data_IF_400647808269
#
_entry.id   IF_400647808269
#
_cell.length_a   1.000
_cell.length_b   1.000
_cell.length_c   1.000
_cell.angle_alpha   90.00
_cell.angle_beta   90.00
_cell.angle_gamma   90.00
#
_symmetry.space_group_name_H-M   'P 1'
#
loop_
_entity.id
_entity.type
_entity.pdbx_description
1 polymer ?
#
# COMPACT_ATOMS: atom_id res chain seq x y z
N UNK A 1 -15.62 35.63 27.49
CA UNK A 1 -14.51 35.15 27.81
C UNK A 1 -14.48 33.82 27.36
N UNK A 2 -15.47 33.35 26.98
CA UNK A 2 -15.85 32.03 26.84
C UNK A 2 -15.35 31.39 25.64
N UNK A 3 -15.28 32.58 24.28
CA UNK A 3 -15.42 32.91 22.56
C UNK A 3 -13.57 32.24 22.66
N UNK A 4 -13.06 33.67 23.53
CA UNK A 4 -11.23 33.73 22.94
C UNK A 4 -10.90 32.44 23.75
N UNK A 5 -10.80 31.88 24.60
CA UNK A 5 -10.72 30.43 25.21
C UNK A 5 -10.91 29.11 24.13
N UNK A 6 -11.54 29.19 23.31
CA UNK A 6 -12.24 28.37 22.27
C UNK A 6 -11.82 28.29 21.00
N UNK A 7 -11.41 29.93 20.39
CA UNK A 7 -10.16 30.25 19.84
C UNK A 7 -8.94 29.30 20.02
N UNK A 8 -8.35 30.11 21.03
CA UNK A 8 -7.10 29.73 21.29
C UNK A 8 -6.41 28.10 20.88
N UNK A 9 -7.55 26.80 21.88
CA UNK A 9 -7.55 25.92 22.10
C UNK A 9 -7.92 24.89 20.62
N UNK A 10 -8.52 25.99 19.51
CA UNK A 10 -8.60 25.80 18.68
C UNK A 10 -7.71 25.40 17.31
N UNK A 11 -7.18 26.88 18.03
CA UNK A 11 -5.57 27.42 17.13
C UNK A 11 -4.43 26.21 17.72
N UNK A 12 -4.35 25.86 18.83
CA UNK A 12 -3.61 24.83 19.14
C UNK A 12 -3.72 23.59 18.67
N UNK A 13 -4.66 22.64 18.60
CA UNK A 13 -4.87 21.71 17.68
C UNK A 13 -4.64 21.74 16.43
N UNK A 14 -4.73 22.81 15.74
CA UNK A 14 -4.49 23.11 14.33
C UNK A 14 -3.03 22.93 14.58
N UNK A 15 -2.23 23.85 15.13
CA UNK A 15 -0.88 23.82 15.16
C UNK A 15 -0.07 22.35 15.48
N UNK A 16 -0.54 21.44 16.29
CA UNK A 16 -0.21 19.96 16.56
C UNK A 16 -0.85 19.09 15.67
N UNK A 17 -1.99 19.12 14.67
CA UNK A 17 -2.07 18.90 13.38
C UNK A 17 -1.12 19.40 12.21
N UNK A 18 -0.65 20.01 11.97
CA UNK A 18 0.54 20.50 11.25
C UNK A 18 1.73 20.26 11.77
N UNK A 19 2.27 20.12 13.34
CA UNK A 19 3.40 19.65 13.67
C UNK A 19 2.89 17.73 13.12
N UNK A 20 2.12 17.56 13.45
CA UNK A 20 2.51 16.24 13.12
C UNK A 20 2.20 15.56 11.94
N UNK A 21 1.55 16.24 10.57
CA UNK A 21 2.02 15.65 9.38
C UNK A 21 3.14 16.07 8.61
N UNK A 22 3.69 16.94 9.27
CA UNK A 22 5.72 17.27 9.22
C UNK A 22 6.17 16.42 9.54
N UNK A 23 6.03 15.75 10.69
CA UNK A 23 6.50 14.41 11.42
C UNK A 23 6.64 12.90 10.98
N UNK A 24 5.25 12.92 10.10
CA UNK A 24 4.82 11.85 9.52
C UNK A 24 5.63 11.92 8.10
N UNK A 25 5.83 12.90 7.11
CA UNK A 25 6.51 13.32 5.96
C UNK A 25 8.14 12.71 6.38
N UNK A 26 8.88 13.64 7.49
CA UNK A 26 9.80 13.47 8.05
C UNK A 26 10.33 11.79 8.31
N UNK A 27 9.02 10.69 8.65
CA UNK A 27 9.11 9.45 8.94
C UNK A 27 9.21 8.67 7.56
N UNK A 28 8.65 9.21 7.10
CA UNK A 28 8.01 8.35 5.42
C UNK A 28 9.45 8.29 4.85
N UNK A 29 10.02 9.60 4.21
CA UNK A 29 11.91 9.72 4.00
C UNK A 29 12.56 9.04 4.24
N UNK A 30 12.84 9.00 5.60
CA UNK A 30 14.16 8.15 6.53
C UNK A 30 13.83 6.99 6.66
N UNK A 31 12.09 6.12 6.81
CA UNK A 31 12.03 5.26 6.66
C UNK A 31 12.32 4.46 5.00
N UNK A 32 11.94 5.37 4.23
CA UNK A 32 12.22 4.95 2.66
C UNK A 32 13.31 4.31 2.89
N UNK A 33 14.66 5.49 2.89
CA UNK A 33 16.00 5.29 3.02
C UNK A 33 16.89 3.98 3.80
N UNK A 34 16.14 3.87 5.19
CA UNK A 34 16.26 3.21 5.51
C UNK A 34 16.13 1.35 5.35
N UNK A 35 15.26 1.12 4.57
CA UNK A 35 14.87 0.69 3.94
C UNK A 35 15.86 0.30 2.32
N UNK A 36 15.88 0.84 1.77
CA UNK A 36 16.70 1.19 0.85
C UNK A 36 17.92 0.49 1.11
N UNK A 37 18.72 1.10 2.65
CA UNK A 37 20.24 0.74 2.89
C UNK A 37 20.10 -1.00 3.33
N UNK A 38 19.34 -1.40 3.35
CA UNK A 38 19.25 -3.09 3.15
C UNK A 38 19.15 -3.92 2.01
N UNK A 39 18.24 -3.05 1.08
CA UNK A 39 18.71 -3.98 -0.22
C UNK A 39 20.06 -3.97 -0.81
N UNK A 40 20.83 -2.76 -0.38
CA UNK A 40 22.24 -2.16 -0.66
C UNK A 40 23.26 -3.87 -0.42
N UNK A 41 23.06 -4.81 1.06
CA UNK A 41 23.99 -6.01 1.22
C UNK A 41 23.27 -7.14 0.88
N UNK A 42 21.74 -6.91 0.19
CA UNK A 42 21.54 -8.29 -0.74
C UNK A 42 22.57 -8.63 -1.93
N UNK A 43 22.47 -7.03 -2.64
CA UNK A 43 23.22 -6.69 -4.08
C UNK A 43 25.17 -6.67 -3.88
N UNK A 44 25.67 -6.13 -2.55
CA UNK A 44 27.12 -5.72 -2.11
C UNK A 44 27.74 -7.83 -2.22
N UNK A 45 26.88 -9.06 -2.21
CA UNK A 45 27.16 -10.03 -2.06
C UNK A 45 28.31 -10.58 -3.57
N UNK A 46 28.20 -9.94 -4.55
CA UNK A 46 28.67 -10.19 -5.93
C UNK A 46 29.46 -8.94 -6.51
N UNK A 47 29.84 -8.00 -6.16
CA UNK A 47 30.69 -7.01 -6.16
C UNK A 47 31.63 -6.27 -5.50
N UNK A 48 32.71 -6.88 -4.88
CA UNK A 48 33.72 -6.38 -4.34
C UNK A 48 34.01 -4.63 -4.22
N UNK A 49 32.91 -3.62 -3.83
CA UNK A 49 33.46 -2.01 -3.68
C UNK A 49 33.71 -1.91 -2.73
N UNK A 50 34.60 -1.17 -1.71
CA UNK A 50 35.36 -1.24 -0.91
C UNK A 50 34.86 -0.34 0.42
N UNK A 51 33.72 -0.19 0.42
CA UNK A 51 32.67 0.08 1.57
C UNK A 51 33.02 -0.71 2.75
N UNK A 52 33.69 -0.60 3.66
CA UNK A 52 33.86 -1.27 5.04
C UNK A 52 32.47 -1.61 5.45
N UNK A 53 31.94 -2.84 5.60
CA UNK A 53 30.75 -3.24 6.29
C UNK A 53 30.68 -2.35 7.84
N UNK A 54 31.44 -1.85 8.41
CA UNK A 54 31.74 -1.37 9.58
C UNK A 54 31.10 0.24 9.32
N UNK A 55 30.96 0.49 8.37
CA UNK A 55 30.99 2.47 7.92
C UNK A 55 29.62 2.50 7.64
N UNK A 56 29.00 1.11 6.85
CA UNK A 56 27.90 1.40 6.51
C UNK A 56 27.28 0.57 7.64
N UNK A 57 27.10 0.03 8.71
CA UNK A 57 26.78 -0.13 10.01
C UNK A 57 26.39 0.98 11.41
N UNK A 58 27.49 1.81 11.12
CA UNK A 58 27.31 3.10 11.94
C UNK A 58 26.13 3.86 10.87
N UNK A 59 26.29 4.00 10.00
CA UNK A 59 25.31 5.23 9.11
C UNK A 59 23.83 4.22 9.42
N UNK A 60 23.48 2.81 9.54
CA UNK A 60 22.50 2.17 9.54
C UNK A 60 21.91 3.09 11.49
N UNK A 61 23.08 2.41 12.14
CA UNK A 61 22.64 2.40 13.78
C UNK A 61 21.87 4.28 13.99
N UNK A 62 22.64 5.28 13.06
CA UNK A 62 22.04 6.20 13.05
C UNK A 62 20.96 6.86 12.87
N UNK A 63 20.41 6.07 11.55
CA UNK A 63 18.81 6.38 11.11
C UNK A 63 18.19 5.72 11.69
N UNK A 64 18.50 4.54 12.35
CA UNK A 64 17.38 4.15 13.46
C UNK A 64 17.06 4.87 14.54
N UNK A 65 18.28 5.35 14.91
CA UNK A 65 17.88 6.07 16.46
C UNK A 65 17.29 7.40 15.92
N UNK A 66 17.39 8.38 14.91
CA UNK A 66 16.56 9.07 14.01
C UNK A 66 15.16 8.82 14.27
N UNK A 67 14.82 7.66 13.51
CA UNK A 67 13.67 6.96 13.47
C UNK A 67 12.76 7.04 14.70
N UNK A 68 13.55 6.89 15.49
CA UNK A 68 13.35 6.25 16.84
C UNK A 68 12.65 7.26 17.94
N UNK A 69 13.46 8.49 17.15
CA UNK A 69 13.29 9.94 17.80
C UNK A 69 11.94 10.78 17.38
N UNK A 70 11.70 10.29 16.04
CA UNK A 70 10.62 10.96 15.03
C UNK A 70 9.63 10.32 15.27
N UNK A 71 9.63 9.09 15.88
CA UNK A 71 8.13 8.29 16.27
C UNK A 71 7.80 8.82 17.88
N UNK A 72 8.75 8.92 18.29
CA UNK A 72 8.74 9.65 20.10
C UNK A 72 8.32 10.74 20.04
N UNK A 73 8.52 11.77 18.92
CA UNK A 73 8.02 12.99 19.00
C UNK A 73 6.37 13.02 17.90
N UNK A 74 6.79 12.15 17.23
CA UNK A 74 5.32 11.98 17.07
C UNK A 74 3.91 11.54 18.10
N UNK A 75 4.23 10.61 18.99
CA UNK A 75 3.72 9.76 19.93
C UNK A 75 3.13 11.07 20.85
N UNK A 76 4.22 12.15 21.82
CA UNK A 76 4.09 13.23 22.13
C UNK A 76 3.40 14.18 21.46
N UNK A 77 3.52 14.25 20.50
CA UNK A 77 1.88 15.05 19.53
C UNK A 77 0.83 14.86 19.44
N UNK A 78 0.70 13.10 19.66
CA UNK A 78 -0.54 12.36 19.69
C UNK A 78 -1.29 12.47 20.35
N UNK A 79 -0.53 12.18 21.85
CA UNK A 79 -0.83 12.73 23.11
C UNK A 79 -1.24 14.02 23.68
N UNK A 80 -0.20 15.11 22.86
CA UNK A 80 -0.56 16.62 23.06
C UNK A 80 -2.30 17.01 21.96
N UNK A 81 -2.11 16.21 21.35
CA UNK A 81 -3.67 16.10 20.88
C UNK A 81 -4.68 15.77 21.33
N UNK A 82 -4.51 14.28 22.30
CA UNK A 82 -5.43 13.85 22.84
C UNK A 82 -5.81 14.65 23.92
N UNK A 83 -4.87 15.63 24.67
CA UNK A 83 -5.41 16.11 25.70
C UNK A 83 -6.34 17.49 25.09
N UNK A 84 -5.45 17.83 23.78
CA UNK A 84 -6.59 19.31 23.06
C UNK A 84 -7.82 19.01 22.89
N UNK A 85 -7.92 17.40 22.61
CA UNK A 85 -9.46 16.96 22.36
C UNK A 85 -10.51 16.74 23.62
N UNK A 86 -9.52 16.33 24.98
CA UNK A 86 -10.16 15.74 26.04
C UNK A 86 -10.96 17.06 26.37
N UNK A 87 -10.24 18.28 26.73
CA UNK A 87 -10.47 19.51 26.82
C UNK A 87 -11.36 20.38 26.35
N UNK A 88 -11.23 20.18 25.02
CA UNK A 88 -12.91 20.94 23.84
C UNK A 88 -14.10 20.02 24.06
N UNK A 89 -15.11 20.59 23.49
CA UNK A 89 -16.24 19.83 23.54
C UNK A 89 -16.14 18.99 22.42
N UNK A 90 -16.24 17.34 23.03
CA UNK A 90 -16.73 16.07 22.67
C UNK A 90 -17.53 16.32 21.05
N UNK A 91 -16.93 16.43 19.48
CA UNK A 91 -17.11 15.80 18.54
C UNK A 91 -16.36 14.70 17.66
N UNK A 92 -17.59 14.78 17.12
CA UNK A 92 -17.38 13.53 16.26
C UNK A 92 -16.33 13.03 15.47
N UNK A 93 -16.11 14.57 15.11
CA UNK A 93 -14.89 14.77 14.22
C UNK A 93 -13.50 14.35 14.47
N UNK A 94 -13.48 15.17 15.69
CA UNK A 94 -12.49 15.70 16.76
C UNK A 94 -11.71 13.66 16.87
N UNK A 95 -12.43 13.25 17.28
CA UNK A 95 -12.30 11.92 18.09
C UNK A 95 -12.08 11.24 16.78
N UNK A 96 -12.62 11.01 15.42
CA UNK A 96 -12.07 10.23 14.65
C UNK A 96 -10.82 11.48 13.67
N UNK A 97 -10.55 12.68 13.73
CA UNK A 97 -9.19 12.81 13.70
C UNK A 97 -8.55 12.36 14.42
N UNK A 98 -8.14 12.14 15.79
CA UNK A 98 -7.39 11.98 16.48
C UNK A 98 -7.10 10.03 16.63
N UNK A 99 -8.40 9.33 16.19
CA UNK A 99 -7.95 8.16 16.01
C UNK A 99 -7.03 7.87 14.54
N UNK A 100 -7.15 8.79 13.97
CA UNK A 100 -6.65 8.31 13.11
C UNK A 100 -5.32 8.79 13.03
N UNK A 101 -4.77 10.24 13.77
CA UNK A 101 -3.19 10.09 14.00
C UNK A 101 -2.97 9.08 14.97
N UNK A 102 -3.53 8.02 15.30
CA UNK A 102 -3.07 7.26 16.58
C UNK A 102 -2.95 6.22 15.63
N UNK A 103 -3.86 5.42 14.77
CA UNK A 103 -3.61 4.45 13.43
C UNK A 103 -2.35 4.84 12.95
N UNK A 104 -2.36 6.28 12.71
CA UNK A 104 -1.05 6.32 11.18
C UNK A 104 0.53 5.94 12.17
N UNK A 105 0.75 6.32 13.52
CA UNK A 105 2.10 6.26 14.57
C UNK A 105 1.90 5.07 14.86
N UNK A 106 0.95 4.20 14.73
CA UNK A 106 0.48 2.73 14.59
C UNK A 106 1.42 1.94 13.63
N UNK A 107 0.68 2.63 12.30
CA UNK A 107 1.46 2.02 11.24
C UNK A 107 2.90 2.05 10.58
N UNK A 108 3.68 3.75 11.48
CA UNK A 108 4.93 4.12 10.97
C UNK A 108 5.64 2.99 12.08
N UNK A 109 5.29 2.84 13.02
CA UNK A 109 5.73 2.61 14.20
C UNK A 109 5.59 0.47 13.62
N UNK A 110 4.88 -0.19 13.51
CA UNK A 110 5.00 -1.55 12.85
C UNK A 110 5.84 -1.39 11.51
N UNK A 111 5.78 -1.03 10.83
CA UNK A 111 6.53 -0.55 9.51
C UNK A 111 7.72 -0.54 9.77
N UNK A 112 8.47 0.24 10.74
CA UNK A 112 9.79 0.38 11.05
C UNK A 112 10.17 -0.76 11.72
N UNK A 113 9.45 -1.60 12.65
CA UNK A 113 10.13 -3.08 13.26
C UNK A 113 10.37 -3.91 12.23
N UNK A 114 8.80 -3.64 11.42
CA UNK A 114 9.34 -4.93 10.28
C UNK A 114 10.10 -4.54 9.64
N UNK A 115 10.65 -3.27 9.19
CA UNK A 115 12.24 -3.04 8.31
C UNK A 115 12.87 -3.03 8.90
N UNK A 116 13.51 -2.63 10.33
CA UNK A 116 14.50 -3.19 10.91
C UNK A 116 14.38 -4.95 11.54
N UNK A 117 14.51 -5.54 11.63
CA UNK A 117 13.60 -6.96 11.70
C UNK A 117 14.22 -7.52 10.53
N UNK A 118 13.39 -7.28 9.23
CA UNK A 118 13.80 -7.86 8.00
C UNK A 118 15.72 -7.31 7.65
N UNK A 119 16.04 -6.35 7.98
CA UNK A 119 18.02 -5.44 8.09
C UNK A 119 18.53 -6.02 8.76
N UNK A 120 18.20 -6.23 10.21
CA UNK A 120 18.94 -7.65 10.99
C UNK A 120 19.19 -8.87 10.72
N UNK A 121 18.15 -9.58 9.88
CA UNK A 121 18.15 -10.92 9.64
C UNK A 121 19.53 -10.95 8.24
N UNK A 122 19.20 -9.65 7.09
CA UNK A 122 19.99 -9.50 5.92
C UNK A 122 21.37 -9.54 6.62
N UNK A 123 21.54 -8.73 7.27
CA UNK A 123 22.98 -8.48 8.19
C UNK A 123 23.32 -9.77 9.14
N UNK A 124 23.05 -10.39 9.40
CA UNK A 124 23.71 -11.54 10.16
C UNK A 124 23.88 -12.56 9.13
N UNK A 125 22.74 -12.68 8.14
CA UNK A 125 23.00 -13.54 6.74
C UNK A 125 24.28 -13.41 6.11
N UNK A 126 24.49 -11.86 5.87
CA UNK A 126 25.40 -11.79 5.39
C UNK A 126 27.27 -11.65 6.20
N UNK A 127 26.89 -11.55 7.45
CA UNK A 127 27.64 -11.87 8.47
C UNK A 127 28.26 -13.01 8.24
N UNK A 128 27.57 -14.36 8.29
CA UNK A 128 27.63 -15.97 8.20
C UNK A 128 28.04 -15.88 6.82
N UNK A 129 27.70 -15.47 6.14
CA UNK A 129 28.58 -15.48 4.77
C UNK A 129 29.81 -15.09 4.30
N UNK A 130 30.31 -13.80 5.13
CA UNK A 130 31.30 -13.35 5.14
C UNK A 130 32.45 -14.21 6.22
N UNK A 131 32.07 -14.99 7.35
CA UNK A 131 32.62 -15.74 8.08
C UNK A 131 33.31 -16.79 7.23
N UNK A 132 32.08 -17.81 6.44
CA UNK A 132 32.58 -18.95 5.61
C UNK A 132 33.27 -18.46 4.80
N UNK A 133 33.21 -17.30 3.77
CA UNK A 133 34.10 -17.08 2.59
C UNK A 133 35.55 -17.00 3.22
N UNK A 134 35.76 -16.12 4.73
CA UNK A 134 36.81 -16.14 4.77
C UNK A 134 37.44 -17.56 5.68
N UNK A 135 37.12 -18.03 6.26
CA UNK A 135 37.70 -19.82 6.27
C UNK A 135 37.80 -20.24 5.10
N UNK A 136 36.70 -20.16 4.27
CA UNK A 136 37.38 -20.69 3.00
C UNK A 136 38.36 -20.45 2.24
N UNK A 137 38.49 -18.89 2.17
CA UNK A 137 40.22 -18.25 1.56
C UNK A 137 41.09 -18.79 2.81
N UNK A 138 41.22 -18.89 3.91
CA UNK A 138 42.41 -19.27 4.58
C UNK A 138 42.62 -20.89 4.63
N UNK A 139 41.74 -21.69 4.07
CA UNK A 139 41.27 -22.80 4.51
C UNK A 139 42.18 -23.35 2.37
N UNK A 140 41.81 -22.19 1.56
CA UNK A 140 42.10 -22.44 0.41
C UNK A 140 44.05 -21.57 -0.03
N UNK A 141 44.09 -20.73 0.59
CA UNK A 141 45.58 -20.24 1.14
C UNK A 141 46.46 -21.27 1.56
N UNK A 142 45.83 -22.45 2.97
CA UNK A 142 46.80 -23.01 3.36
C UNK A 142 47.48 -24.06 2.76
N UNK A 143 46.93 -24.08 0.78
CA UNK A 143 47.32 -25.09 0.23
C UNK A 143 47.08 -26.07 0.23
N UNK A 144 46.03 -26.96 0.99
CA UNK A 144 45.25 -28.26 1.63
C UNK A 144 44.48 -28.25 1.04
N UNK A 145 43.59 -28.24 -0.47
CA UNK A 145 42.33 -28.33 -1.16
C UNK A 145 42.64 -30.12 -1.65
N UNK A 146 42.43 -31.39 -1.26
CA UNK A 146 42.73 -32.34 -1.78
C UNK A 146 41.18 -32.71 -3.07
N UNK A 147 41.87 -33.27 -3.90
CA UNK A 147 41.55 -33.18 -5.09
C UNK A 147 40.10 -33.86 -4.52
N UNK A 148 39.99 -35.17 -3.21
CA UNK A 148 38.74 -35.27 -2.60
C UNK A 148 37.73 -33.99 -2.47
N UNK A 149 38.11 -33.07 -1.44
CA UNK A 149 36.97 -32.21 -0.96
C UNK A 149 36.63 -31.36 -2.34
N UNK A 150 37.62 -31.26 -3.29
CA UNK A 150 36.83 -30.54 -4.62
C UNK A 150 35.25 -31.67 -5.09
N UNK A 151 35.84 -32.93 -5.09
CA UNK A 151 34.74 -33.82 -5.40
C UNK A 151 33.66 -34.10 -4.60
N UNK A 152 33.63 -33.63 -3.43
CA UNK A 152 32.98 -34.03 -2.04
C UNK A 152 31.69 -32.40 -2.17
N UNK A 153 32.34 -31.00 -2.54
CA UNK A 153 32.17 -29.71 -3.14
C UNK A 153 31.24 -30.25 -4.41
N UNK A 154 31.47 -30.77 -5.30
CA UNK A 154 30.90 -30.69 -6.35
C UNK A 154 29.52 -31.49 -6.34
N UNK A 155 29.73 -32.62 -5.67
CA UNK A 155 28.50 -33.38 -5.28
C UNK A 155 27.23 -32.90 -3.93
N UNK A 156 27.91 -31.92 -3.27
CA UNK A 156 26.89 -31.08 -2.70
C UNK A 156 26.49 -29.75 -3.40
N UNK A 157 26.92 -29.57 -4.45
CA UNK A 157 26.74 -28.33 -5.03
C UNK A 157 25.98 -28.79 -6.27
N UNK A 158 25.82 -30.46 -6.50
CA UNK A 158 24.61 -31.12 -7.55
C UNK A 158 23.67 -31.45 -6.92
N UNK A 159 23.87 -31.89 -5.48
CA UNK A 159 22.32 -31.87 -4.08
C UNK A 159 21.92 -30.80 -4.16
N UNK A 160 22.14 -29.48 -3.92
CA UNK A 160 21.82 -28.20 -3.82
C UNK A 160 21.06 -27.90 -4.83
N UNK A 161 21.89 -28.14 -6.30
CA UNK A 161 20.85 -27.62 -7.17
C UNK A 161 19.72 -28.83 -7.82
N UNK A 162 19.70 -30.17 -7.42
CA UNK A 162 18.44 -30.62 -7.36
C UNK A 162 17.30 -30.38 -6.74
N UNK A 163 17.56 -29.90 -5.26
CA UNK A 163 16.38 -29.03 -4.09
C UNK A 163 16.21 -28.10 -5.21
N UNK A 164 16.93 -27.29 -5.85
CA UNK A 164 16.44 -25.73 -6.10
C UNK A 164 15.38 -26.49 -7.44
N UNK A 165 15.87 -27.50 -8.16
CA UNK A 165 14.75 -28.07 -9.58
C UNK A 165 13.22 -28.42 -8.78
N UNK A 166 13.66 -28.86 -8.05
CA UNK A 166 12.31 -29.56 -6.73
C UNK A 166 11.27 -28.64 -6.53
N UNK A 167 11.97 -27.35 -6.13
CA UNK A 167 11.46 -26.11 -5.65
C UNK A 167 10.52 -25.59 -6.81
N UNK A 168 11.38 -25.71 -8.40
CA UNK A 168 10.91 -24.96 -9.16
C UNK A 168 9.76 -25.60 -10.10
N UNK A 169 9.50 -26.93 -9.71
CA UNK A 169 8.52 -28.14 -10.11
C UNK A 169 7.91 -27.74 -9.28
N UNK A 170 7.61 -27.39 -8.06
CA UNK A 170 6.78 -26.83 -7.16
C UNK A 170 5.71 -25.92 -7.60
N UNK A 171 6.50 -24.68 -7.87
CA UNK A 171 6.02 -23.84 -8.32
C UNK A 171 5.76 -23.72 -9.55
N UNK A 172 6.07 -24.44 -10.28
CA UNK A 172 5.20 -25.02 -11.82
C UNK A 172 4.13 -25.24 -11.38
N UNK A 173 3.77 -26.75 -10.56
CA UNK A 173 2.48 -27.13 -10.57
C UNK A 173 1.85 -25.97 -9.66
N UNK A 174 2.09 -25.53 -8.76
CA UNK A 174 1.24 -24.49 -8.28
C UNK A 174 1.02 -23.55 -9.46
N UNK A 175 1.41 -22.90 -9.98
CA UNK A 175 1.23 -22.02 -10.87
C UNK A 175 0.17 -23.04 -12.45
N UNK A 176 0.43 -24.03 -12.38
CA UNK A 176 -0.78 -25.21 -13.13
C UNK A 176 -1.71 -25.36 -12.62
N UNK A 177 -1.88 -25.18 -11.46
CA UNK A 177 -3.34 -25.37 -10.55
C UNK A 177 -3.74 -24.04 -10.88
N UNK A 178 -3.53 -23.23 -10.44
CA UNK A 178 -3.86 -21.82 -10.42
C UNK A 178 -4.40 -20.99 -11.47
N UNK A 179 -3.84 -21.48 -12.82
CA UNK A 179 -4.18 -21.21 -14.47
C UNK A 179 -5.37 -22.39 -14.26
N UNK A 180 -5.40 -23.67 -13.46
CA UNK A 180 -6.71 -24.33 -13.88
C UNK A 180 -7.71 -24.07 -13.65
N UNK A 181 -8.18 -23.61 -12.33
CA UNK A 181 -9.12 -22.43 -11.65
C UNK A 181 -9.29 -21.33 -11.97
N UNK A 182 -8.44 -20.63 -12.71
CA UNK A 182 -8.99 -19.32 -13.62
C UNK A 182 -9.43 -19.47 -14.78
N UNK A 183 -8.77 -20.60 -15.41
CA UNK A 183 -9.43 -21.07 -16.46
C UNK A 183 -10.77 -21.47 -16.58
N UNK A 184 -11.44 -21.83 -15.33
CA UNK A 184 -12.77 -22.17 -14.72
C UNK A 184 -13.67 -21.07 -14.34
N UNK A 185 -12.75 -20.08 -13.89
CA UNK A 185 -13.68 -18.44 -13.40
C UNK A 185 -14.06 -18.38 -14.67
N UNK A 186 -12.97 -18.29 -15.76
CA UNK A 186 -13.37 -17.68 -17.14
C UNK A 186 -14.56 -18.04 -17.92
N UNK A 187 -14.90 -19.21 -17.45
CA UNK A 187 -15.56 -20.37 -18.15
C UNK A 187 -16.86 -19.68 -17.60
N UNK A 188 -17.31 -19.68 -16.60
CA UNK A 188 -18.31 -19.06 -15.78
C UNK A 188 -18.45 -17.40 -15.70
N UNK A 189 -17.60 -16.46 -15.96
CA UNK A 189 -17.69 -15.06 -16.56
C UNK A 189 -17.91 -15.25 -17.61
N UNK A 190 -17.86 -16.03 -18.64
CA UNK A 190 -18.40 -16.00 -20.04
C UNK A 190 -19.95 -16.45 -19.72
N UNK A 191 -19.96 -17.34 -18.97
CA UNK A 191 -21.36 -17.89 -19.05
C UNK A 191 -22.61 -16.37 -18.53
N UNK A 192 -21.81 -16.41 -17.63
CA UNK A 192 -22.93 -14.89 -16.76
C UNK A 192 -22.97 -13.78 -17.61
N UNK A 193 -21.85 -13.46 -18.70
CA UNK A 193 -21.72 -12.47 -19.95
C UNK A 193 -22.76 -12.44 -20.62
N UNK A 194 -22.72 -13.89 -20.83
CA UNK A 194 -24.10 -14.74 -21.81
C UNK A 194 -25.44 -14.22 -21.38
N UNK A 195 -25.40 -14.85 -20.45
CA UNK A 195 -26.86 -14.50 -19.64
C UNK A 195 -27.36 -12.68 -19.48
N UNK A 196 -25.98 -12.28 -19.01
CA UNK A 196 -26.12 -10.83 -19.63
C UNK A 196 -26.62 -10.17 -20.70
N UNK A 197 -25.87 -10.57 -21.82
CA UNK A 197 -26.13 -10.41 -23.17
C UNK A 197 -27.72 -11.22 -23.62
N UNK A 198 -28.58 -12.07 -23.04
CA UNK A 198 -29.85 -12.44 -23.12
C UNK A 198 -30.76 -11.72 -22.29
N UNK A 199 -30.66 -10.72 -21.13
CA UNK A 199 -31.07 -10.07 -20.95
C UNK A 199 -30.92 -8.43 -21.44
N UNK A 200 -30.15 -8.10 -22.15
CA UNK A 200 -30.42 -7.05 -23.01
C UNK A 200 -31.26 -6.46 -23.93
N UNK A 201 -31.74 -7.04 -24.28
CA UNK A 201 -33.16 -6.77 -25.32
C UNK A 201 -33.92 -6.64 -24.51
N UNK A 202 -34.43 -7.23 -23.61
CA UNK A 202 -35.52 -7.10 -22.17
C UNK A 202 -35.58 -5.22 -21.82
N UNK A 203 -34.17 -4.86 -21.15
CA UNK A 203 -33.85 -3.64 -21.15
C UNK A 203 -34.35 -2.74 -21.81
N UNK A 204 -33.82 -3.27 -23.72
CA UNK A 204 -34.18 -2.21 -24.32
C UNK A 204 -35.52 -1.81 -24.94
N UNK A 205 -36.66 -2.87 -24.57
CA UNK A 205 -37.96 -3.38 -24.39
C UNK A 205 -38.42 -2.47 -23.77
N UNK A 206 -38.26 -2.75 -22.32
CA UNK A 206 -38.65 -1.39 -20.90
C UNK A 206 -38.27 0.23 -21.41
N UNK A 207 -36.87 0.21 -21.84
CA UNK A 207 -36.47 1.39 -22.46
C UNK A 207 -37.26 2.17 -23.75
N UNK A 208 -37.89 1.12 -24.42
CA UNK A 208 -38.85 1.82 -25.32
C UNK A 208 -40.08 2.04 -25.03
N UNK A 209 -40.50 1.26 -24.17
CA UNK A 209 -42.03 0.87 -23.33
C UNK A 209 -42.22 2.68 -22.72
N UNK A 210 -41.43 3.19 -21.76
CA UNK A 210 -40.94 3.92 -20.93
C UNK A 210 -40.70 5.60 -21.75
N UNK A 211 -39.81 5.37 -22.95
CA UNK A 211 -39.83 6.61 -24.15
C UNK A 211 -41.56 6.45 -24.40
N UNK A 212 -41.89 5.78 -24.73
CA UNK A 212 -42.82 5.69 -25.62
C UNK A 212 -44.35 6.29 -25.00
N UNK A 213 -44.49 5.95 -23.35
CA UNK A 213 -45.27 6.50 -22.10
C UNK A 213 -45.01 7.89 -22.34
N UNK A 214 -43.70 8.68 -21.90
CA UNK A 214 -43.06 9.76 -21.79
C UNK A 214 -43.29 10.55 -23.29
N UNK A 215 -43.92 10.44 -24.65
CA UNK A 215 -44.30 10.74 -25.36
C UNK A 215 -45.36 11.16 -25.36
N UNK A 216 -46.53 10.59 -25.16
CA UNK A 216 -47.54 10.04 -24.97
C UNK A 216 -48.33 11.68 -24.93
N UNK A 217 -47.56 11.74 -23.21
CA UNK A 217 -47.84 12.62 -22.40
C UNK A 217 -47.02 13.98 -22.71
N UNK A 218 -46.26 13.87 -23.62
CA UNK A 218 -45.23 15.47 -24.23
C UNK A 218 -47.04 15.91 -25.23
N UNK A 219 -47.00 14.84 -26.09
CA UNK A 219 -48.14 15.11 -27.33
C UNK A 219 -48.96 15.82 -26.76
N UNK A 220 -49.98 15.00 -25.70
CA UNK A 220 -50.83 15.70 -25.21
C UNK A 220 -50.73 17.23 -24.24
N UNK A 221 -49.69 17.38 -24.18
CA UNK A 221 -49.46 18.87 -23.33
C UNK A 221 -49.36 19.73 -24.42
N UNK A 222 -48.63 19.09 -25.01
CA UNK A 222 -48.48 20.47 -26.24
C UNK A 222 -49.76 20.62 -27.39
N UNK A 223 -50.47 20.11 -27.52
CA UNK A 223 -51.80 19.94 -28.26
C UNK A 223 -52.48 20.86 -27.72
N UNK A 224 -53.11 20.49 -25.81
CA UNK A 224 -53.67 21.61 -25.26
C UNK A 224 -53.21 23.07 -25.25
N UNK A 225 -51.98 23.26 -24.77
CA UNK A 225 -51.31 24.67 -25.15
C UNK A 225 -51.59 25.28 -26.63
N UNK A 226 -51.09 24.56 -27.34
CA UNK A 226 -51.69 25.12 -28.94
C UNK A 226 -53.22 25.58 -29.39
N UNK A 227 -54.06 24.66 -28.60
CA UNK A 227 -55.27 25.04 -29.06
C UNK A 227 -55.49 26.23 -27.91
N UNK A 228 -55.30 26.21 -26.84
CA UNK A 228 -55.59 27.20 -25.84
C UNK A 228 -54.94 28.08 -26.48
N UNK A 229 -53.53 28.24 -26.78
CA UNK A 229 -53.15 29.72 -28.16
C UNK A 229 -54.40 30.08 -28.90
N UNK A 230 -54.43 29.40 -29.90
CA UNK A 230 -55.22 29.24 -31.25
C UNK A 230 -56.23 30.33 -30.51
N UNK A 231 -57.26 29.47 -29.18
CA UNK A 231 -58.58 30.07 -29.51
C UNK A 231 -58.20 31.39 -28.93
N UNK A 232 -57.10 32.14 -27.76
CA UNK A 232 -57.08 33.29 -27.47
C UNK A 232 -56.52 34.42 -28.33
N UNK A 233 -55.82 33.75 -29.93
CA UNK A 233 -56.04 34.33 -30.82
C UNK A 233 -56.71 35.05 -31.56
N UNK A 234 -58.19 33.82 -31.64
CA UNK A 234 -59.12 33.83 -32.31
C UNK A 234 -59.80 35.11 -31.41
N UNK A 235 -60.23 35.06 -29.70
CA UNK A 235 -60.85 35.86 -29.00
C UNK A 235 -60.01 37.41 -29.50
N UNK A 236 -59.04 37.01 -29.73
CA UNK A 236 -58.28 38.86 -29.80
C UNK A 236 -58.69 39.72 -31.33
N UNK A 237 -58.34 38.68 -32.45
CA UNK A 237 -59.18 38.97 -33.79
C UNK A 237 -60.44 39.10 -33.81
N UNK A 238 -61.41 38.69 -33.06
CA UNK A 238 -62.97 38.58 -32.94
C UNK A 238 -63.07 39.84 -32.11
N UNK A 239 -62.21 40.73 -31.24
CA UNK A 239 -62.65 41.68 -30.68
C UNK A 239 -62.41 42.71 -31.60
#
# INVERSE_FOLDING_TARGET
>A
MGDSSLELQESGWEELRKEARKIEGDIDVKLSSYAKLGARFSHSSGYADSSSPVASSRSWKSMEIEIQSLLEKLLDINDALSRCAASAVPTTSVTQKLARHRDILHEFTQEFKRTRGNLNSMMEHAELLNSVKNDISESKASGSMSPRINLLRERASIHGSINQIDEVIGQAQATRSVLGTQRALFGDVQGKVKQLGDKFPIIRGLLGAIRRKRSKDTLILSAVIAACTLFLIIYWLSK
#
